data_IF_001244022733
#
_entry.id   IF_001244022733
#
_cell.length_a   1.000
_cell.length_b   1.000
_cell.length_c   1.000
_cell.angle_alpha   90.00
_cell.angle_beta   90.00
_cell.angle_gamma   90.00
#
_symmetry.space_group_name_H-M   'P 1'
#
loop_
_entity.id
_entity.type
_entity.pdbx_description
1 polymer ?
#
# COMPACT_ATOMS: atom_id res chain seq x y z
N UNK A 1 2.45 24.43 16.88
CA UNK A 1 1.14 23.06 16.61
C UNK A 1 1.17 22.53 15.20
N UNK A 2 1.02 21.67 15.50
CA UNK A 2 0.98 20.74 14.64
C UNK A 2 -0.76 20.61 14.03
N UNK A 3 -1.57 21.68 13.27
CA UNK A 3 -2.56 21.38 12.96
C UNK A 3 -3.48 19.90 12.34
N UNK A 4 -3.65 19.45 13.21
CA UNK A 4 -4.03 17.95 12.62
C UNK A 4 -5.50 18.22 11.92
N UNK A 5 -5.10 17.76 10.79
CA UNK A 5 -6.04 17.70 9.47
C UNK A 5 -6.08 19.07 8.73
N UNK A 6 -5.00 19.59 8.53
CA UNK A 6 -4.54 20.50 7.59
C UNK A 6 -3.18 19.75 6.91
N UNK A 7 -3.40 20.13 5.60
CA UNK A 7 -2.06 19.72 4.53
C UNK A 7 -1.14 20.71 5.27
N UNK A 8 0.30 20.16 5.08
CA UNK A 8 1.62 20.84 5.70
C UNK A 8 2.19 21.66 4.69
N UNK A 9 2.06 21.57 2.89
CA UNK A 9 2.36 22.30 1.94
C UNK A 9 1.09 23.71 1.83
N UNK A 10 0.08 23.36 1.78
CA UNK A 10 -1.11 24.32 1.51
C UNK A 10 -2.01 24.96 2.21
N UNK A 11 -1.89 24.38 3.94
CA UNK A 11 -2.67 24.75 4.77
C UNK A 11 -4.16 24.66 4.49
N UNK A 12 -4.60 24.12 3.28
CA UNK A 12 -5.96 23.38 2.80
C UNK A 12 -6.48 22.75 3.95
N UNK A 13 -7.47 22.43 4.34
CA UNK A 13 -7.95 20.89 5.24
C UNK A 13 -8.05 19.66 4.30
N UNK A 14 -7.58 18.12 5.33
CA UNK A 14 -7.34 17.33 4.61
C UNK A 14 -8.56 16.19 5.06
N UNK A 15 -10.21 16.59 4.32
CA UNK A 15 -11.00 16.18 4.30
C UNK A 15 -11.35 14.42 3.86
N UNK A 16 -10.57 15.04 2.50
CA UNK A 16 -10.36 13.90 1.52
C UNK A 16 -8.73 13.83 1.34
N UNK A 17 -8.31 12.49 0.68
CA UNK A 17 -7.00 12.40 0.15
C UNK A 17 -7.15 11.37 -1.18
N UNK A 18 -6.22 11.90 -2.34
CA UNK A 18 -6.32 11.01 -3.34
C UNK A 18 -5.64 9.84 -2.96
N UNK A 19 -5.97 8.26 -3.09
CA UNK A 19 -5.77 7.33 -3.43
C UNK A 19 -4.48 6.82 -4.48
N UNK A 20 -3.29 6.66 -4.76
CA UNK A 20 -2.79 6.08 -6.15
C UNK A 20 -2.14 4.16 -5.74
N UNK A 21 -2.34 3.33 -6.60
CA UNK A 21 -1.35 2.53 -6.58
C UNK A 21 -0.04 2.42 -7.24
N UNK A 22 0.84 2.87 -6.16
CA UNK A 22 2.09 2.37 -6.77
C UNK A 22 3.52 1.03 -6.50
N UNK A 23 3.69 1.03 -7.23
CA UNK A 23 5.17 0.02 -7.19
C UNK A 23 6.24 0.78 -6.37
N UNK A 24 6.92 0.01 -4.93
CA UNK A 24 8.36 0.28 -4.26
C UNK A 24 9.13 -0.81 -4.18
N UNK A 25 10.72 -0.83 -3.62
CA UNK A 25 11.24 -1.52 -3.82
C UNK A 25 11.41 -1.62 -1.78
N UNK A 26 11.22 -2.89 -1.42
CA UNK A 26 11.60 -3.62 -0.27
C UNK A 26 12.32 -3.92 -0.07
N UNK A 27 14.00 -2.93 0.65
CA UNK A 27 15.54 -3.81 1.36
C UNK A 27 15.91 -5.48 0.92
N UNK A 28 15.49 -5.47 -0.42
CA UNK A 28 16.03 -7.00 -1.22
C UNK A 28 14.87 -8.02 -1.34
N UNK A 29 13.63 -7.38 -0.96
CA UNK A 29 12.75 -8.37 -1.90
C UNK A 29 11.85 -7.24 -2.64
N UNK A 30 11.27 -8.25 -3.82
CA UNK A 30 10.90 -7.65 -4.85
C UNK A 30 9.74 -6.87 -4.85
N UNK A 31 8.74 -6.34 -6.41
CA UNK A 31 8.12 -5.19 -6.01
C UNK A 31 7.01 -5.19 -5.24
N UNK A 32 7.05 -4.67 -4.43
CA UNK A 32 5.95 -4.37 -3.19
C UNK A 32 4.77 -3.43 -3.74
N UNK A 33 3.80 -3.80 -4.22
CA UNK A 33 2.43 -2.84 -4.70
C UNK A 33 2.34 -1.91 -2.98
N UNK A 34 2.13 -0.98 -3.39
CA UNK A 34 1.92 0.51 -2.00
C UNK A 34 0.78 1.69 -2.57
N UNK A 35 0.52 2.16 -1.36
CA UNK A 35 -0.56 3.01 -1.44
C UNK A 35 -0.26 4.26 -1.56
N UNK A 36 -0.31 5.20 -2.17
CA UNK A 36 0.35 6.43 -1.90
C UNK A 36 -0.80 7.62 -1.76
N UNK A 37 -0.87 8.65 -0.68
CA UNK A 37 -2.20 9.24 0.03
C UNK A 37 -1.63 10.34 -0.55
N UNK A 38 -1.95 11.22 -1.30
CA UNK A 38 -1.85 12.62 -1.99
C UNK A 38 -2.72 13.80 -0.90
N UNK A 39 -2.68 15.24 -1.28
CA UNK A 39 -3.26 16.05 -0.83
C UNK A 39 -3.93 16.47 -1.80
N UNK A 40 -5.40 16.26 -2.09
CA UNK A 40 -6.17 16.19 -3.66
C UNK A 40 -6.20 17.92 -3.70
N UNK A 41 -5.43 18.76 -3.53
CA UNK A 41 -5.30 20.54 -3.58
C UNK A 41 -3.91 20.78 -4.26
N UNK A 42 -2.87 20.07 -3.75
CA UNK A 42 -1.36 20.48 -4.48
C UNK A 42 -0.67 19.21 -4.60
N UNK A 43 -2.01 17.87 -4.32
CA UNK A 43 -0.49 16.70 -5.11
C UNK A 43 0.71 16.01 -3.88
N UNK A 44 1.00 17.05 -3.08
CA UNK A 44 1.84 16.61 -1.82
C UNK A 44 1.74 15.39 -1.18
N UNK A 45 2.47 14.76 -1.36
CA UNK A 45 2.55 13.28 -0.49
C UNK A 45 2.12 13.44 0.76
N UNK A 46 1.40 12.78 1.49
CA UNK A 46 1.00 12.99 2.94
C UNK A 46 1.49 11.46 3.94
N UNK A 47 1.55 10.81 2.95
CA UNK A 47 1.98 8.95 3.44
C UNK A 47 1.99 8.18 2.33
N UNK A 48 2.43 6.88 2.75
CA UNK A 48 2.86 5.67 1.89
C UNK A 48 2.39 4.29 2.68
N UNK A 49 1.06 3.56 2.38
CA UNK A 49 1.08 2.43 2.49
C UNK A 49 1.06 1.26 1.88
N UNK A 50 1.92 0.00 1.80
CA UNK A 50 2.03 -1.35 1.84
C UNK A 50 0.02 -1.53 1.26
N UNK A 51 0.42 -1.92 0.19
CA UNK A 51 -0.97 -2.36 -0.16
C UNK A 51 -1.52 -3.79 0.53
N UNK A 52 -2.17 -4.13 1.25
CA UNK A 52 -2.52 -5.28 2.50
C UNK A 52 -3.20 -6.60 1.19
N UNK A 53 -3.50 -5.94 0.12
CA UNK A 53 -3.59 -7.44 -0.47
C UNK A 53 -2.35 -7.53 -1.26
N UNK A 54 -0.96 -6.88 -1.67
CA UNK A 54 -0.16 -7.13 -1.79
C UNK A 54 0.55 -8.74 -0.83
N UNK A 55 0.10 -8.85 -0.03
CA UNK A 55 0.50 -9.66 1.00
C UNK A 55 0.05 -11.10 0.07
N UNK A 56 1.24 -12.03 -0.56
CA UNK A 56 0.87 -13.25 -1.37
C UNK A 56 -0.35 -13.74 -0.13
N UNK A 57 -1.22 -14.29 -0.25
CA UNK A 57 -2.63 -15.03 0.24
C UNK A 57 -1.21 -16.55 0.49
N UNK A 58 -1.31 -17.23 1.43
CA UNK A 58 -0.44 -18.22 1.69
C UNK A 58 -1.36 -19.43 0.94
N UNK A 59 -0.42 -19.74 -0.28
CA UNK A 59 -1.35 -21.05 -1.53
C UNK A 59 -1.34 -21.81 -0.27
N UNK A 60 -2.52 -22.04 -0.15
CA UNK A 60 -3.34 -23.79 0.82
C UNK A 60 -2.59 -24.11 -0.14
N UNK A 61 -1.73 -25.02 0.40
CA UNK A 61 -0.66 -26.56 0.05
C UNK A 61 -2.23 -27.28 -0.35
N UNK A 62 -1.70 -27.36 -1.93
CA UNK A 62 -2.58 -28.62 -2.62
C UNK A 62 -2.29 -29.66 -1.71
N UNK A 63 -3.14 -30.04 -1.15
CA UNK A 63 -2.98 -31.64 -0.59
C UNK A 63 -2.34 -32.37 -2.05
N UNK A 64 -0.94 -33.07 -1.66
CA UNK A 64 -0.69 -33.94 -2.60
C UNK A 64 -1.16 -35.25 -2.30
N UNK A 65 -2.91 -35.98 -2.75
CA UNK A 65 -3.24 -37.04 -2.01
C UNK A 65 -2.82 -37.90 -3.69
N UNK A 66 -2.22 -38.76 -3.77
CA UNK A 66 -1.97 -39.59 -4.83
C UNK A 66 -1.09 -39.98 -5.51
N UNK A 67 0.11 -41.05 -4.66
CA UNK A 67 0.74 -41.90 -5.75
C UNK A 67 1.20 -43.03 -4.34
N UNK A 68 0.40 -44.20 -4.31
CA UNK A 68 -0.01 -45.32 -4.31
C UNK A 68 0.96 -46.17 -5.58
N UNK A 69 2.37 -46.38 -5.59
CA UNK A 69 2.82 -46.85 -6.72
C UNK A 69 3.18 -48.41 -6.13
N UNK A 70 2.79 -49.64 -6.50
CA UNK A 70 2.74 -51.23 -6.23
C UNK A 70 4.15 -51.49 -5.89
#
# INVERSE_FOLDING_TARGET
>A
MINQGECPKCGNRLLHVRIESIFGQNNGSGEVRCLSLSCIHCNIVLGVQMDPRSRARPRRKEAEEGRTVV
#
